data_IF_014522850783
#
_entry.id   IF_014522850783
#
_cell.length_a   1.000
_cell.length_b   1.000
_cell.length_c   1.000
_cell.angle_alpha   90.00
_cell.angle_beta   90.00
_cell.angle_gamma   90.00
#
_symmetry.space_group_name_H-M   'P 1'
#
loop_
_entity.id
_entity.type
_entity.pdbx_description
1 polymer ?
#
# COMPACT_ATOMS: atom_id res chain seq x y z
N UNK A 1 48.44 2.37 63.17
CA UNK A 1 48.81 3.96 62.62
C UNK A 1 49.22 3.49 60.94
N UNK A 2 48.51 4.16 60.09
CA UNK A 2 49.16 4.31 58.73
C UNK A 2 48.12 3.31 57.96
N UNK A 3 47.25 3.95 57.27
CA UNK A 3 46.48 3.88 55.98
C UNK A 3 47.40 3.76 54.88
N UNK A 4 46.85 2.90 53.88
CA UNK A 4 47.21 3.44 52.22
C UNK A 4 46.41 2.49 51.79
N UNK A 5 45.60 2.99 51.07
CA UNK A 5 44.56 2.49 49.49
C UNK A 5 45.48 2.68 48.35
N UNK A 6 45.55 0.80 47.59
CA UNK A 6 45.48 1.25 45.77
C UNK A 6 44.61 0.77 45.44
N UNK A 7 43.91 1.60 44.39
CA UNK A 7 42.65 1.24 43.45
C UNK A 7 43.59 0.81 42.36
N UNK A 8 43.04 0.02 41.58
CA UNK A 8 43.02 -0.11 39.72
C UNK A 8 43.36 -1.28 38.96
N UNK A 9 42.07 -1.82 38.30
CA UNK A 9 41.27 -0.92 37.21
C UNK A 9 40.65 -1.94 36.25
N UNK A 10 39.36 -2.05 36.34
CA UNK A 10 38.62 -3.09 35.47
C UNK A 10 38.60 -2.22 34.09
N UNK A 11 39.51 -2.45 33.31
CA UNK A 11 38.83 -1.96 32.23
C UNK A 11 37.53 -2.52 31.47
N UNK A 12 36.49 -2.12 31.47
CA UNK A 12 34.85 -2.76 30.64
C UNK A 12 35.24 -2.36 29.57
N UNK A 13 35.43 -2.81 28.40
CA UNK A 13 35.01 -2.30 27.21
C UNK A 13 34.27 -2.90 26.46
N UNK A 14 32.77 -1.85 26.57
CA UNK A 14 32.01 -1.44 25.91
C UNK A 14 31.77 -1.45 24.73
N UNK A 15 31.37 -2.20 23.75
CA UNK A 15 31.67 -2.28 22.03
C UNK A 15 30.31 -1.55 22.33
N UNK A 16 30.38 -0.59 21.56
CA UNK A 16 29.49 0.31 21.39
C UNK A 16 29.01 -0.37 19.74
N UNK A 17 27.92 -1.27 19.70
CA UNK A 17 27.47 -1.53 18.06
C UNK A 17 26.07 -0.48 17.76
N UNK A 18 27.00 0.35 16.95
CA UNK A 18 26.01 1.36 16.20
C UNK A 18 25.64 0.84 15.22
N UNK A 19 24.17 0.36 15.19
CA UNK A 19 23.58 -0.17 14.26
C UNK A 19 23.17 0.84 13.41
N UNK A 20 23.75 0.97 12.23
CA UNK A 20 23.37 2.40 11.74
C UNK A 20 22.33 1.68 10.65
N UNK A 21 21.00 2.04 11.44
CA UNK A 21 19.51 1.55 10.49
C UNK A 21 20.01 2.15 9.56
N UNK A 22 19.78 1.51 8.24
CA UNK A 22 19.62 1.98 6.80
C UNK A 22 18.38 2.95 6.68
N UNK A 23 19.08 4.68 6.44
CA UNK A 23 18.34 5.59 6.62
C UNK A 23 17.89 5.65 4.59
N UNK A 24 16.96 5.32 4.69
CA UNK A 24 16.10 5.25 2.92
C UNK A 24 16.21 6.61 2.71
N UNK A 25 17.41 7.06 2.32
CA UNK A 25 17.72 8.75 1.49
C UNK A 25 16.70 8.68 0.28
N UNK A 26 16.22 7.21 -0.58
CA UNK A 26 15.88 7.36 -1.99
C UNK A 26 14.40 7.70 -1.78
N UNK A 27 13.68 8.08 -2.94
CA UNK A 27 12.46 7.98 -3.49
C UNK A 27 11.88 6.76 -3.16
N UNK A 28 11.04 6.08 -2.92
CA UNK A 28 10.35 4.63 -2.91
C UNK A 28 8.70 4.80 -3.45
N UNK A 29 8.14 3.59 -3.93
CA UNK A 29 7.30 3.43 -3.48
C UNK A 29 6.47 2.40 -2.11
N UNK A 30 5.86 3.00 -1.50
CA UNK A 30 5.05 1.85 -0.81
C UNK A 30 4.66 0.52 -1.21
N UNK A 31 3.56 0.33 -2.61
CA UNK A 31 3.51 -1.04 -2.50
C UNK A 31 4.67 -1.37 -4.40
N UNK A 32 5.30 -2.19 -3.74
CA UNK A 32 6.30 -2.67 -5.07
C UNK A 32 6.18 -3.68 -6.20
N UNK A 33 5.40 -3.93 -5.71
CA UNK A 33 4.50 -5.18 -6.72
C UNK A 33 3.03 -5.09 -6.97
N UNK A 34 2.35 -5.79 -8.08
CA UNK A 34 0.99 -5.45 -8.33
C UNK A 34 0.35 -6.26 -9.84
N UNK A 35 -1.11 -6.51 -9.88
CA UNK A 35 -0.76 -6.79 -11.08
C UNK A 35 -1.22 -6.16 -12.08
N UNK A 36 -0.86 -6.98 -13.25
CA UNK A 36 -1.21 -6.04 -14.90
C UNK A 36 -3.33 -6.09 -14.93
N UNK A 37 -3.17 -5.09 -15.53
CA UNK A 37 -5.10 -4.62 -15.10
C UNK A 37 -5.49 -4.26 -14.90
N UNK A 38 -5.09 -4.29 -13.24
CA UNK A 38 -5.63 -3.66 -11.89
C UNK A 38 -5.51 -2.16 -11.56
N UNK A 39 -6.45 -1.41 -10.93
CA UNK A 39 -6.10 -0.21 -10.37
C UNK A 39 -4.96 -0.50 -9.29
N UNK A 40 -3.84 0.31 -9.72
CA UNK A 40 -2.70 0.59 -8.28
C UNK A 40 -2.45 1.66 -8.18
N UNK A 41 -2.38 2.26 -6.76
CA UNK A 41 -2.22 3.35 -5.82
C UNK A 41 -0.41 3.77 -5.61
N UNK A 42 0.43 4.68 -6.62
CA UNK A 42 1.34 4.98 -6.40
C UNK A 42 1.36 5.98 -5.42
N UNK A 43 1.97 5.46 -4.06
CA UNK A 43 2.29 5.81 -3.15
C UNK A 43 3.94 6.65 -3.23
N UNK A 44 4.26 7.81 -3.66
CA UNK A 44 5.47 7.74 -3.84
C UNK A 44 6.28 8.61 -2.41
N UNK A 45 7.02 8.26 -1.65
CA UNK A 45 7.94 9.08 -0.95
C UNK A 45 8.85 9.41 -0.83
N UNK A 46 8.77 10.84 -0.68
CA UNK A 46 9.89 11.77 -0.66
C UNK A 46 10.44 11.92 0.92
N UNK A 47 11.63 11.07 1.36
CA UNK A 47 12.25 11.10 3.02
C UNK A 47 12.10 12.19 3.63
N UNK A 48 12.93 12.99 2.51
CA UNK A 48 13.69 14.16 3.19
C UNK A 48 13.62 15.25 1.80
N UNK A 49 14.07 17.04 2.43
CA UNK A 49 14.30 17.78 1.40
C UNK A 49 15.54 17.67 0.76
N UNK A 50 16.18 18.39 -0.04
CA UNK A 50 17.37 18.02 -0.76
C UNK A 50 18.46 19.39 -0.22
N UNK A 51 20.00 18.64 -0.04
CA UNK A 51 20.64 19.30 0.87
C UNK A 51 19.89 20.44 2.17
N UNK A 52 19.56 19.61 2.64
CA UNK A 52 18.88 20.27 4.20
C UNK A 52 17.54 21.25 3.46
N UNK A 53 17.67 21.93 2.41
CA UNK A 53 16.57 22.80 1.86
C UNK A 53 15.12 21.84 2.22
N UNK A 54 13.95 22.76 1.90
CA UNK A 54 12.64 22.40 1.86
C UNK A 54 12.46 21.94 0.62
N UNK A 55 11.45 20.89 0.20
CA UNK A 55 11.24 20.60 -0.89
C UNK A 55 10.07 21.04 -0.74
N UNK A 56 10.01 22.05 -2.28
CA UNK A 56 9.21 22.70 -2.68
C UNK A 56 8.21 22.59 -3.61
N UNK A 57 8.87 21.72 -4.57
CA UNK A 57 8.38 20.88 -5.76
C UNK A 57 8.43 19.91 -6.16
N UNK A 58 7.48 18.96 -6.17
CA UNK A 58 8.18 17.15 -6.99
C UNK A 58 6.93 16.72 -8.51
N UNK A 59 7.96 16.56 -9.35
CA UNK A 59 7.43 15.95 -10.43
C UNK A 59 7.51 14.65 -10.91
N UNK A 60 6.48 14.28 -11.28
CA UNK A 60 6.74 12.42 -11.71
C UNK A 60 6.05 12.38 -12.75
N UNK A 61 7.04 11.80 -13.60
CA UNK A 61 6.81 11.21 -15.08
C UNK A 61 6.32 9.76 -15.21
N UNK A 62 4.89 9.37 -15.90
CA UNK A 62 4.07 8.52 -15.28
C UNK A 62 4.42 7.59 -16.56
N UNK A 63 5.05 6.04 -16.06
CA UNK A 63 5.37 5.14 -17.15
C UNK A 63 4.39 5.21 -18.21
N UNK A 64 4.56 4.21 -19.47
CA UNK A 64 3.96 3.78 -20.66
C UNK A 64 3.66 2.76 -19.52
N UNK A 65 1.69 2.13 -19.74
CA UNK A 65 1.24 1.05 -19.46
C UNK A 65 0.30 1.51 -17.83
N UNK A 66 1.07 3.18 -17.20
CA UNK A 66 0.30 3.31 -16.05
C UNK A 66 -0.84 3.90 -16.79
N UNK A 67 -2.39 3.80 -16.63
CA UNK A 67 -3.14 4.95 -17.14
C UNK A 67 -4.35 5.49 -16.84
N UNK A 68 -4.93 6.16 -16.70
CA UNK A 68 -6.43 6.96 -16.43
C UNK A 68 -5.59 7.26 -14.97
N UNK A 69 -4.40 8.12 -14.95
CA UNK A 69 -3.56 8.05 -13.55
C UNK A 69 -4.72 9.78 -12.93
N UNK A 70 -4.94 9.91 -11.88
CA UNK A 70 -5.72 10.50 -11.25
C UNK A 70 -4.86 10.96 -9.78
N UNK A 71 -4.15 12.29 -9.80
CA UNK A 71 -3.66 12.74 -8.57
C UNK A 71 -4.43 12.41 -7.46
N UNK A 72 -4.47 12.12 -6.17
CA UNK A 72 -4.71 12.93 -5.49
C UNK A 72 -4.27 14.21 -5.06
N UNK A 73 -5.62 15.07 -4.64
CA UNK A 73 -5.27 15.92 -3.62
C UNK A 73 -4.63 16.58 -2.37
N UNK A 74 -3.97 17.46 -2.60
CA UNK A 74 -3.20 17.54 -1.61
C UNK A 74 -2.91 18.66 -0.88
N UNK A 75 -3.01 19.02 0.39
CA UNK A 75 -3.34 20.35 1.32
C UNK A 75 -1.95 20.99 1.18
N UNK A 76 -1.88 22.26 0.62
CA UNK A 76 -0.69 22.78 0.47
C UNK A 76 0.07 22.69 -0.37
N UNK A 77 -0.43 22.09 -1.61
CA UNK A 77 0.69 21.76 -2.80
C UNK A 77 -0.52 21.97 -3.92
N UNK A 78 -0.27 22.93 -4.71
CA UNK A 78 -0.86 23.17 -6.27
C UNK A 78 -0.33 21.96 -6.93
N UNK A 79 -1.57 21.18 -7.39
CA UNK A 79 -1.86 20.44 -8.59
C UNK A 79 -1.79 20.57 -9.66
N UNK A 80 -0.61 20.42 -10.61
CA UNK A 80 -0.31 20.50 -11.98
C UNK A 80 -0.55 19.25 -12.68
N UNK A 81 -1.26 18.65 -14.37
CA UNK A 81 -0.75 17.72 -14.97
C UNK A 81 -0.07 17.74 -16.48
N UNK A 82 0.33 17.50 -17.09
CA UNK A 82 0.42 17.40 -18.34
C UNK A 82 0.15 16.06 -19.14
N UNK A 83 -0.88 16.32 -20.05
CA UNK A 83 -1.17 15.38 -20.88
C UNK A 83 -0.63 15.16 -22.09
N UNK A 84 -0.92 13.54 -22.86
CA UNK A 84 0.04 13.48 -23.80
C UNK A 84 -0.19 12.18 -24.59
N UNK A 85 -0.03 12.18 -25.61
CA UNK A 85 -0.06 10.32 -26.13
C UNK A 85 0.49 9.77 -25.51
N UNK A 86 -0.50 7.92 -24.76
CA UNK A 86 0.35 6.66 -24.94
C UNK A 86 1.00 6.39 -26.24
N UNK A 87 2.23 5.37 -25.97
CA UNK A 87 2.64 5.01 -26.63
C UNK A 87 1.58 3.75 -27.85
N UNK A 88 1.01 3.27 -26.74
CA UNK A 88 -0.32 2.33 -27.24
C UNK A 88 -1.36 2.82 -27.10
N UNK A 89 -2.59 2.40 -28.29
CA UNK A 89 -4.32 2.55 -27.99
C UNK A 89 -4.43 1.87 -26.65
N UNK A 90 -5.16 1.59 -26.25
CA UNK A 90 -5.62 0.72 -24.49
C UNK A 90 -7.12 0.93 -24.35
N UNK A 91 -7.33 -0.62 -24.21
CA UNK A 91 -9.21 -0.82 -24.44
C UNK A 91 -9.46 -0.41 -23.27
N UNK A 92 -10.47 0.48 -22.45
CA UNK A 92 -10.66 0.78 -21.49
C UNK A 92 -12.16 0.65 -21.44
N UNK A 93 -12.98 -0.38 -20.88
CA UNK A 93 -14.61 -0.74 -20.91
C UNK A 93 -14.86 -0.52 -21.97
N UNK A 94 -14.09 -0.81 -23.59
CA UNK A 94 -14.75 -1.65 -24.84
C UNK A 94 -14.26 -0.24 -25.62
N UNK A 95 -14.05 1.19 -25.30
CA UNK A 95 -13.40 1.91 -25.55
C UNK A 95 -11.83 2.18 -25.66
N UNK A 96 -11.40 2.91 -26.83
CA UNK A 96 -10.02 3.25 -26.99
C UNK A 96 -9.45 4.57 -26.36
N UNK A 97 -8.50 4.14 -25.57
CA UNK A 97 -7.76 5.45 -24.92
C UNK A 97 -6.37 5.38 -25.15
N UNK A 98 -5.76 6.89 -26.50
CA UNK A 98 -3.95 6.96 -27.03
C UNK A 98 -4.04 7.91 -26.16
N UNK A 99 -4.34 8.68 -24.86
CA UNK A 99 -3.78 9.70 -24.27
C UNK A 99 -4.24 9.74 -23.48
N UNK A 100 -3.18 10.29 -22.24
CA UNK A 100 -3.83 11.03 -21.01
C UNK A 100 -2.61 11.38 -20.11
N UNK A 101 -2.98 11.59 -18.91
CA UNK A 101 -1.74 11.87 -17.84
C UNK A 101 -0.41 11.57 -17.86
N UNK A 102 0.58 12.26 -18.67
CA UNK A 102 1.97 11.85 -18.69
C UNK A 102 3.28 12.29 -17.57
N UNK A 103 2.75 13.38 -16.86
CA UNK A 103 3.33 13.91 -15.59
C UNK A 103 2.54 14.65 -15.44
N UNK A 104 2.81 14.28 -13.37
CA UNK A 104 2.44 15.60 -12.39
C UNK A 104 3.13 16.35 -11.99
N UNK A 105 2.52 17.30 -11.45
CA UNK A 105 3.84 18.05 -10.70
C UNK A 105 3.00 19.00 -9.48
N UNK A 106 3.11 18.61 -8.32
CA UNK A 106 2.88 19.36 -7.24
C UNK A 106 3.96 20.45 -6.99
N UNK A 107 3.56 21.57 -6.82
CA UNK A 107 4.45 23.15 -6.31
C UNK A 107 3.99 23.79 -5.50
N UNK A 108 4.65 24.61 -5.15
CA UNK A 108 4.24 25.59 -3.92
C UNK A 108 4.17 25.23 -2.38
N UNK A 109 4.60 23.69 -2.48
CA UNK A 109 4.92 23.09 -1.34
C UNK A 109 5.84 23.32 -0.02
N UNK A 110 5.39 22.72 0.49
CA UNK A 110 7.06 22.93 1.69
C UNK A 110 7.18 21.80 2.52
N UNK A 111 8.00 20.74 2.30
CA UNK A 111 7.88 19.87 2.81
C UNK A 111 9.62 19.98 3.50
N UNK A 112 9.95 20.01 4.81
CA UNK A 112 11.31 20.87 5.65
C UNK A 112 12.27 19.42 5.42
N UNK A 113 13.12 19.43 5.59
CA UNK A 113 14.24 18.40 5.54
C UNK A 113 14.05 17.58 6.80
N UNK A 114 13.36 17.56 7.68
CA UNK A 114 13.38 16.53 8.86
C UNK A 114 12.11 15.73 8.63
N UNK A 115 11.13 15.80 7.68
CA UNK A 115 9.98 15.46 7.45
C UNK A 115 9.87 14.31 6.21
N UNK A 116 9.25 13.59 5.77
CA UNK A 116 8.83 13.02 4.90
C UNK A 116 7.51 13.12 4.36
N UNK A 117 7.11 12.83 3.14
CA UNK A 117 5.92 12.88 2.42
C UNK A 117 5.53 11.96 1.62
N UNK A 118 4.43 11.92 1.29
CA UNK A 118 4.07 10.90 -0.01
C UNK A 118 3.21 11.86 -1.15
N UNK A 119 3.06 11.61 -2.03
CA UNK A 119 2.99 11.97 -3.34
C UNK A 119 2.04 10.84 -4.35
N UNK A 120 0.73 10.89 -4.03
CA UNK A 120 0.12 10.23 -4.34
C UNK A 120 -1.00 10.22 -5.98
N UNK A 121 -0.56 9.21 -6.43
CA UNK A 121 -1.23 9.32 -7.81
C UNK A 121 -1.93 7.66 -7.81
N UNK A 122 -3.51 7.39 -8.29
CA UNK A 122 -4.36 6.01 -9.05
C UNK A 122 -4.59 6.18 -10.00
N UNK A 123 -4.09 5.31 -10.71
CA UNK A 123 -3.96 5.03 -12.07
C UNK A 123 -4.78 3.41 -12.26
N UNK A 124 -4.94 2.90 -13.68
CA UNK A 124 -4.94 1.78 -13.94
C UNK A 124 -3.32 1.08 -14.54
N UNK A 125 -3.35 -0.40 -13.84
CA UNK A 125 -1.89 -1.55 -14.88
C UNK A 125 -2.31 -1.44 -16.12
N UNK A 126 -2.09 -1.49 -17.01
CA UNK A 126 -2.16 -2.29 -18.58
C UNK A 126 -2.40 -3.63 -18.30
N UNK A 127 -2.90 -4.22 -19.31
CA UNK A 127 -2.78 -5.88 -19.24
C UNK A 127 -1.82 -6.59 -19.65
N UNK A 128 -0.67 -5.93 -19.32
CA UNK A 128 0.93 -6.70 -20.08
C UNK A 128 0.77 -8.27 -19.59
N UNK A 129 1.06 -8.73 -20.58
CA UNK A 129 0.95 -10.87 -20.59
C UNK A 129 2.23 -10.89 -20.56
N UNK A 130 3.72 -9.77 -19.80
CA UNK A 130 4.27 -10.39 -19.13
C UNK A 130 4.98 -9.85 -17.94
N UNK A 131 5.49 -10.75 -16.81
CA UNK A 131 6.07 -9.88 -15.42
C UNK A 131 6.60 -8.04 -16.11
N UNK A 132 6.50 -7.53 -15.55
CA UNK A 132 7.13 -5.93 -16.68
C UNK A 132 7.00 -5.26 -15.28
N UNK A 133 8.33 -4.32 -15.54
CA UNK A 133 9.16 -3.31 -14.18
C UNK A 133 8.68 -2.31 -15.04
N UNK A 134 7.88 -1.29 -14.23
CA UNK A 134 7.34 -0.13 -14.35
C UNK A 134 8.79 1.22 -13.01
N UNK A 135 8.96 1.72 -13.95
CA UNK A 135 9.78 2.72 -13.24
C UNK A 135 8.98 4.35 -13.40
N UNK A 136 8.94 5.02 -12.13
CA UNK A 136 8.26 6.22 -11.93
C UNK A 136 9.15 7.39 -11.42
N UNK A 137 10.03 7.81 -12.89
CA UNK A 137 11.11 8.81 -12.85
C UNK A 137 10.27 9.75 -11.76
N UNK A 138 11.19 10.55 -10.74
CA UNK A 138 10.47 11.45 -9.73
C UNK A 138 11.92 12.77 -9.95
N UNK A 139 11.57 13.78 -9.87
CA UNK A 139 12.09 14.76 -9.95
C UNK A 139 11.51 15.59 -8.84
N UNK A 140 12.57 16.04 -7.39
CA UNK A 140 12.66 16.65 -6.85
C UNK A 140 13.08 17.91 -6.15
N UNK A 141 12.53 18.97 -5.84
CA UNK A 141 12.83 20.59 -5.85
C UNK A 141 13.18 21.32 -4.51
N UNK A 142 14.05 21.36 -4.45
CA UNK A 142 14.22 22.42 -3.20
C UNK A 142 14.78 24.04 -3.11
N UNK A 143 13.33 24.61 -3.96
CA UNK A 143 13.92 25.92 -4.18
C UNK A 143 14.23 25.59 -5.72
N UNK A 144 14.78 27.09 -6.26
CA UNK A 144 15.82 27.08 -7.33
C UNK A 144 16.78 26.66 -7.77
N UNK A 145 17.90 26.48 -6.29
CA UNK A 145 18.71 26.50 -6.13
C UNK A 145 19.25 25.02 -6.36
N UNK A 146 18.32 23.75 -6.03
CA UNK A 146 18.89 22.62 -5.75
C UNK A 146 17.67 21.24 -6.34
N UNK A 147 17.98 20.31 -6.72
CA UNK A 147 17.29 18.96 -7.05
C UNK A 147 18.11 17.86 -7.06
N UNK A 148 17.07 16.61 -6.77
CA UNK A 148 17.30 15.81 -7.12
C UNK A 148 17.07 14.97 -7.96
N UNK A 149 17.01 13.75 -8.72
CA UNK A 149 16.54 13.78 -9.90
C UNK A 149 16.68 11.91 -9.49
N UNK A 150 15.43 10.96 -9.17
CA UNK A 150 15.06 10.01 -9.00
C UNK A 150 14.85 9.02 -10.01
N UNK A 151 15.66 9.27 -11.26
CA UNK A 151 15.24 9.16 -12.42
C UNK A 151 16.03 7.66 -12.85
N UNK A 152 17.26 6.91 -12.11
CA UNK A 152 18.15 6.57 -13.06
C UNK A 152 17.53 4.74 -12.87
N UNK A 153 17.99 4.16 -13.71
CA UNK A 153 17.34 2.99 -14.36
C UNK A 153 17.92 1.51 -14.33
N UNK A 154 18.51 0.69 -13.35
CA UNK A 154 19.40 -0.67 -14.06
C UNK A 154 19.55 -0.94 -15.70
N UNK A 155 20.57 -1.15 -16.22
CA UNK A 155 20.90 -1.36 -17.22
C UNK A 155 20.86 -3.26 -16.47
N UNK A 156 20.88 -3.76 -17.93
CA UNK A 156 20.92 -5.11 -17.95
C UNK A 156 22.04 -5.50 -17.70
N UNK A 157 22.52 -6.33 -16.55
CA UNK A 157 23.44 -7.20 -15.90
C UNK A 157 23.98 -6.01 -14.24
N UNK A 158 23.61 -4.86 -14.34
CA UNK A 158 23.87 -4.05 -13.44
C UNK A 158 22.94 -4.46 -12.01
N UNK A 159 23.71 -4.31 -10.97
CA UNK A 159 23.18 -4.12 -9.81
C UNK A 159 22.42 -2.89 -9.68
N UNK A 160 20.69 -3.21 -9.24
CA UNK A 160 20.47 -1.67 -8.98
C UNK A 160 20.52 -0.83 -7.62
N UNK A 161 21.29 -1.76 -6.31
CA UNK A 161 22.14 -1.48 -5.83
C UNK A 161 22.59 -0.07 -5.84
N UNK A 162 23.59 -0.15 -6.79
CA UNK A 162 24.66 0.94 -6.99
C UNK A 162 24.49 1.74 -7.77
N UNK A 163 22.90 1.92 -8.17
CA UNK A 163 22.56 3.14 -8.33
C UNK A 163 22.55 4.48 -7.56
N UNK A 164 22.74 5.65 -7.80
CA UNK A 164 22.64 6.59 -6.84
C UNK A 164 21.52 7.14 -6.56
N UNK A 165 20.52 7.16 -7.60
CA UNK A 165 19.34 8.15 -7.60
C UNK A 165 18.25 7.06 -8.40
N UNK A 166 18.16 6.04 -7.86
CA UNK A 166 17.06 5.08 -8.38
C UNK A 166 15.84 5.37 -8.71
N UNK A 167 15.20 5.68 -10.19
CA UNK A 167 13.83 5.48 -9.81
C UNK A 167 13.19 4.67 -9.25
N UNK A 168 11.92 5.01 -8.05
CA UNK A 168 10.92 4.24 -7.74
C UNK A 168 10.56 2.97 -8.53
N UNK A 169 10.71 1.60 -8.66
CA UNK A 169 9.90 0.54 -8.96
C UNK A 169 8.77 0.34 -8.52
N UNK A 170 8.25 -0.53 -9.30
CA UNK A 170 6.76 -1.27 -9.54
C UNK A 170 7.13 -2.68 -10.51
N UNK A 171 6.72 -4.05 -9.85
CA UNK A 171 6.75 -5.01 -10.43
C UNK A 171 5.38 -5.05 -10.52
N UNK A 172 5.13 -5.62 -12.03
CA UNK A 172 3.52 -5.82 -12.53
C UNK A 172 3.89 -7.33 -13.06
N UNK A 173 3.08 -7.77 -12.22
CA UNK A 173 2.58 -9.69 -12.63
C UNK A 173 1.87 -9.47 -13.88
N UNK A 174 2.28 -10.41 -14.94
CA UNK A 174 1.46 -10.73 -15.78
C UNK A 174 -0.27 -10.63 -15.73
N UNK A 175 -0.99 -10.58 -16.63
CA UNK A 175 -2.31 -11.14 -16.52
C UNK A 175 -1.99 -12.88 -17.16
N UNK A 176 -3.33 -13.53 -16.26
CA UNK A 176 -3.08 -14.48 -16.27
C UNK A 176 -4.01 -15.18 -17.50
N UNK A 177 -3.16 -16.08 -18.59
CA UNK A 177 -3.78 -16.22 -19.67
C UNK A 177 -5.47 -17.35 -19.36
N UNK A 178 -6.10 -16.80 -19.98
CA UNK A 178 -7.79 -17.44 -20.37
C UNK A 178 -7.58 -18.42 -21.23
N UNK A 179 -6.62 -19.29 -21.62
CA UNK A 179 -6.68 -20.65 -21.90
C UNK A 179 -7.77 -21.10 -21.70
N UNK A 180 -9.11 -21.39 -21.97
CA UNK A 180 -9.96 -22.34 -21.69
C UNK A 180 -9.65 -23.89 -22.43
N UNK A 181 -9.15 -24.93 -21.62
CA UNK A 181 -9.44 -26.17 -21.83
C UNK A 181 -9.03 -27.09 -20.75
N UNK A 182 -9.43 -27.55 -20.17
CA UNK A 182 -9.09 -29.34 -19.08
C UNK A 182 -8.13 -29.37 -17.73
N UNK A 183 -8.48 -30.07 -17.00
CA UNK A 183 -7.66 -30.51 -15.91
C UNK A 183 -8.46 -30.63 -14.45
N UNK A 184 -8.78 -31.62 -14.26
CA UNK A 184 -9.29 -31.34 -12.84
C UNK A 184 -7.95 -32.23 -11.82
N UNK A 185 -7.55 -31.78 -10.98
CA UNK A 185 -6.09 -31.87 -9.41
C UNK A 185 -5.02 -32.02 -9.99
N UNK A 186 -4.78 -30.85 -8.92
CA UNK A 186 -4.05 -30.84 -8.27
C UNK A 186 -3.76 -29.99 -7.24
N UNK A 187 -3.51 -30.23 -6.09
CA UNK A 187 -3.13 -29.18 -4.91
C UNK A 187 -2.02 -28.31 -4.58
N UNK A 188 -2.15 -27.04 -4.17
CA UNK A 188 -0.42 -26.45 -3.69
C UNK A 188 0.28 -25.79 -4.61
N UNK A 189 0.22 -24.22 -4.44
CA UNK A 189 1.12 -23.73 -4.72
C UNK A 189 0.51 -22.20 -4.22
N UNK A 190 2.07 -21.69 -3.70
CA UNK A 190 1.93 -20.15 -2.72
C UNK A 190 0.82 -19.37 -3.40
N UNK A 191 -0.72 -18.75 -2.63
CA UNK A 191 -1.20 -17.71 -3.48
C UNK A 191 -0.99 -16.81 -2.56
N UNK A 192 -0.27 -15.44 -3.14
CA UNK A 192 -0.78 -14.45 -2.92
C UNK A 192 -1.62 -13.39 -3.90
N UNK A 193 -2.68 -14.10 -3.29
CA UNK A 193 -4.27 -13.07 -4.56
C UNK A 193 -4.57 -11.96 -3.86
N UNK A 194 -4.34 -11.17 -4.24
CA UNK A 194 -5.00 -10.20 -4.78
C UNK A 194 -6.32 -10.33 -5.07
N UNK A 195 -7.19 -10.08 -4.36
CA UNK A 195 -8.81 -11.39 -4.57
C UNK A 195 -9.17 -10.02 -5.35
N UNK A 196 -9.51 -10.85 -6.75
CA UNK A 196 -10.84 -10.18 -7.57
C UNK A 196 -12.10 -9.29 -7.00
N UNK A 197 -12.09 -8.30 -7.33
CA UNK A 197 -13.29 -7.39 -7.15
C UNK A 197 -14.37 -8.71 -7.18
N UNK A 198 -15.01 -8.67 -5.91
CA UNK A 198 -16.05 -9.60 -5.83
C UNK A 198 -17.61 -8.50 -5.66
N UNK A 199 -18.54 -9.19 -7.05
CA UNK A 199 -19.70 -8.67 -7.12
C UNK A 199 -20.92 -8.89 -6.02
N UNK A 200 -21.41 -8.11 -5.42
CA UNK A 200 -22.83 -8.89 -5.03
C UNK A 200 -23.88 -7.74 -5.27
N UNK A 201 -24.54 -7.88 -6.10
CA UNK A 201 -26.01 -7.47 -7.03
C UNK A 201 -25.22 -6.09 -7.17
N UNK A 202 -25.39 -4.99 -6.91
CA UNK A 202 -24.54 -3.63 -7.37
C UNK A 202 -23.36 -2.88 -6.59
N UNK A 203 -23.04 -3.97 -5.50
CA UNK A 203 -21.77 -3.65 -4.96
C UNK A 203 -20.79 -4.21 -5.00
N UNK A 204 -19.90 -3.45 -4.94
CA UNK A 204 -18.05 -3.97 -5.57
C UNK A 204 -17.12 -3.79 -4.74
N UNK A 205 -16.87 -5.16 -4.02
CA UNK A 205 -15.76 -5.14 -3.05
C UNK A 205 -14.03 -5.55 -3.73
N UNK A 206 -13.33 -4.65 -2.97
CA UNK A 206 -11.74 -4.94 -3.33
C UNK A 206 -11.37 -4.44 -2.23
N UNK A 207 -9.98 -4.67 -2.23
CA UNK A 207 -8.48 -5.07 -1.37
C UNK A 207 -9.48 -5.58 -0.22
N UNK A 208 -9.51 -6.78 -0.28
CA UNK A 208 -10.13 -7.61 1.24
C UNK A 208 -8.76 -7.66 2.13
N UNK A 209 -8.32 -7.27 2.99
CA UNK A 209 -7.14 -7.42 3.89
C UNK A 209 -7.62 -7.53 5.34
N UNK A 210 -6.83 -8.66 6.00
CA UNK A 210 -6.91 -8.44 7.70
C UNK A 210 -5.17 -8.30 7.90
N UNK A 211 -5.55 -7.67 9.06
CA UNK A 211 -3.27 -7.42 9.56
C UNK A 211 -2.75 -8.49 10.69
N UNK A 212 -1.63 -9.30 10.14
CA UNK A 212 -0.75 -10.10 11.24
C UNK A 212 -0.81 -9.17 12.14
N UNK A 213 -1.19 -10.13 13.46
CA UNK A 213 -1.35 -9.87 14.60
C UNK A 213 -0.11 -10.53 15.75
N UNK A 214 0.62 -9.41 16.63
CA UNK A 214 1.45 -9.34 17.60
C UNK A 214 1.02 -10.60 18.69
N UNK A 215 2.38 -11.36 18.83
CA UNK A 215 1.91 -12.36 19.79
C UNK A 215 1.31 -11.40 21.38
N UNK A 216 0.03 -12.37 21.57
CA UNK A 216 -0.88 -12.09 23.15
C UNK A 216 -1.72 -10.60 22.41
N UNK A 217 -1.59 -10.36 21.03
CA UNK A 217 -2.74 -9.76 20.27
C UNK A 217 -4.50 -10.36 20.74
N UNK A 218 -5.30 -9.57 20.95
CA UNK A 218 -6.60 -10.32 21.21
C UNK A 218 -7.62 -9.58 19.87
N UNK A 219 -7.15 -8.74 19.83
CA UNK A 219 -8.20 -8.40 18.21
C UNK A 219 -6.97 -8.28 17.09
N UNK A 220 -7.68 -8.75 15.73
CA UNK A 220 -6.97 -7.72 14.47
C UNK A 220 -7.70 -6.46 13.41
N UNK A 221 -6.98 -5.87 12.59
CA UNK A 221 -7.90 -4.88 12.09
C UNK A 221 -7.68 -5.72 10.81
N UNK A 222 -9.27 -5.35 10.01
CA UNK A 222 -9.52 -5.64 8.89
C UNK A 222 -10.00 -4.23 7.97
N UNK A 223 -9.36 -4.79 6.62
CA UNK A 223 -9.59 -3.71 5.61
C UNK A 223 -9.99 -4.21 4.34
N UNK A 224 -11.20 -3.33 3.92
CA UNK A 224 -11.39 -3.63 2.18
C UNK A 224 -12.15 -2.05 2.03
N UNK A 225 -12.21 -1.78 0.62
CA UNK A 225 -13.08 -0.74 -0.19
C UNK A 225 -14.49 -1.53 -0.98
N UNK A 226 -15.71 -0.95 -0.52
CA UNK A 226 -16.84 -0.92 -0.91
C UNK A 226 -17.38 -0.06 -1.84
N UNK A 227 -17.62 -0.06 -3.31
CA UNK A 227 -18.21 0.41 -3.88
C UNK A 227 -19.69 0.15 -4.56
N UNK A 228 -20.41 1.05 -4.00
CA UNK A 228 -21.92 1.02 -4.24
C UNK A 228 -22.30 1.54 -5.85
N UNK A 229 -22.37 1.00 -6.67
CA UNK A 229 -22.64 1.57 -8.21
C UNK A 229 -23.94 1.47 -8.54
N UNK A 230 -24.69 1.28 -7.53
CA UNK A 230 -26.46 1.00 -7.41
C UNK A 230 -26.99 2.09 -7.64
N UNK A 231 -28.41 1.71 -7.86
CA UNK A 231 -29.14 3.70 -7.46
C UNK A 231 -29.94 3.79 -6.59
N UNK A 232 -29.84 3.07 -5.65
CA UNK A 232 -30.15 2.38 -4.33
C UNK A 232 -29.01 2.35 -2.93
N UNK A 233 -29.42 2.96 -2.10
CA UNK A 233 -28.35 2.87 -0.86
C UNK A 233 -28.42 1.31 -0.34
N UNK A 234 -27.03 1.22 0.22
CA UNK A 234 -27.66 -0.04 0.98
C UNK A 234 -26.52 0.07 2.16
N UNK A 235 -26.60 -1.17 3.08
CA UNK A 235 -25.48 -0.99 4.06
C UNK A 235 -25.69 -2.67 4.41
N UNK A 236 -23.86 -2.28 4.88
CA UNK A 236 -23.51 -3.40 5.62
C UNK A 236 -23.45 -3.75 7.11
N UNK A 237 -24.57 -4.75 7.29
CA UNK A 237 -25.35 -4.76 8.56
C UNK A 237 -24.65 -5.77 9.77
N UNK A 238 -23.58 -6.58 9.28
CA UNK A 238 -23.40 -7.84 9.79
C UNK A 238 -21.80 -8.41 8.59
N UNK A 239 -20.88 -8.61 9.40
CA UNK A 239 -19.47 -9.41 9.74
C UNK A 239 -19.62 -10.54 10.65
N UNK A 240 -19.16 -11.73 9.56
CA UNK A 240 -18.62 -12.89 10.62
C UNK A 240 -17.85 -13.90 9.62
N UNK A 241 -16.82 -14.32 10.69
CA UNK A 241 -15.43 -15.43 10.46
C UNK A 241 -15.77 -16.46 11.22
N UNK A 242 -15.44 -17.72 10.40
CA UNK A 242 -15.04 -18.92 11.43
C UNK A 242 -13.88 -18.64 12.32
N UNK A 243 -13.93 -19.25 13.41
CA UNK A 243 -13.04 -19.09 15.02
C UNK A 243 -12.89 -17.84 15.10
N UNK A 244 -13.58 -17.15 14.87
CA UNK A 244 -13.73 -15.88 16.11
C UNK A 244 -14.53 -15.74 16.53
N UNK A 245 -14.21 -14.96 18.00
CA UNK A 245 -15.79 -14.86 18.76
C UNK A 245 -16.83 -13.72 18.13
N UNK A 246 -16.31 -12.83 17.30
CA UNK A 246 -17.02 -11.83 16.66
C UNK A 246 -16.10 -11.09 15.87
N UNK A 247 -16.25 -10.34 14.96
CA UNK A 247 -16.08 -9.28 14.05
C UNK A 247 -17.42 -8.08 14.06
N UNK A 248 -16.78 -7.04 14.21
CA UNK A 248 -17.45 -5.29 14.82
C UNK A 248 -16.84 -4.54 13.54
N UNK A 249 -18.14 -3.61 12.94
CA UNK A 249 -17.88 -2.18 12.51
C UNK A 249 -17.03 -1.37 13.12
N UNK A 250 -16.14 -0.89 12.95
CA UNK A 250 -15.84 0.65 13.68
C UNK A 250 -15.42 1.95 13.13
N UNK A 251 -15.69 2.86 13.24
CA UNK A 251 -15.44 3.83 13.16
C UNK A 251 -14.04 4.78 13.74
N UNK A 252 -13.18 5.85 13.40
CA UNK A 252 -12.74 6.27 13.73
C UNK A 252 -12.83 7.88 13.68
N UNK A 253 -12.77 8.65 15.04
CA UNK A 253 -13.47 9.87 14.95
C UNK A 253 -12.57 10.45 15.71
N UNK A 254 -11.99 11.58 15.66
CA UNK A 254 -11.43 13.12 16.22
C UNK A 254 -12.53 13.55 16.80
N UNK A 255 -12.68 13.48 18.22
CA UNK A 255 -13.11 13.80 19.87
C UNK A 255 -12.65 14.69 20.53
N UNK A 256 -12.75 16.04 20.29
CA UNK A 256 -11.52 16.62 21.55
C UNK A 256 -10.58 16.56 21.19
N UNK A 257 -9.65 16.54 20.23
CA UNK A 257 -8.36 16.15 19.33
C UNK A 257 -7.91 14.83 19.61
N UNK A 258 -8.35 13.70 20.28
CA UNK A 258 -8.35 12.43 20.52
C UNK A 258 -9.18 11.85 19.61
N UNK A 259 -8.48 11.16 19.15
CA UNK A 259 -8.84 9.89 17.86
C UNK A 259 -9.65 8.54 19.16
N UNK A 260 -10.67 8.67 18.75
CA UNK A 260 -11.89 8.04 19.26
C UNK A 260 -12.07 6.53 18.50
N UNK A 261 -11.92 5.65 18.98
CA UNK A 261 -12.52 4.25 18.24
C UNK A 261 -14.18 4.20 18.52
N UNK A 262 -15.09 4.04 17.82
CA UNK A 262 -16.17 3.35 17.89
C UNK A 262 -17.17 2.82 17.32
N UNK A 263 -17.99 1.45 17.84
CA UNK A 263 -18.18 0.44 17.10
C UNK A 263 -19.77 1.17 16.40
N UNK A 264 -20.11 0.83 15.32
CA UNK A 264 -21.15 0.91 14.94
C UNK A 264 -22.32 -0.24 15.14
N UNK A 265 -23.14 -0.02 16.09
CA UNK A 265 -24.41 -1.00 16.40
C UNK A 265 -25.66 -1.07 14.78
N UNK A 266 -25.13 -0.38 14.06
CA UNK A 266 -26.61 -0.13 13.30
C UNK A 266 -25.53 -0.56 11.91
N UNK A 267 -24.18 -1.08 11.87
CA UNK A 267 -24.19 -0.99 10.67
C UNK A 267 -23.14 0.15 9.47
N UNK A 268 -22.58 -0.51 8.31
CA UNK A 268 -22.07 0.84 7.29
C UNK A 268 -22.94 1.33 6.66
N UNK A 269 -23.30 2.60 6.32
CA UNK A 269 -23.94 2.58 5.25
C UNK A 269 -23.27 2.68 4.54
N UNK A 270 -23.73 2.49 3.50
CA UNK A 270 -23.29 2.51 1.55
C UNK A 270 -24.56 3.37 0.61
N UNK A 271 -24.28 4.86 0.65
CA UNK A 271 -25.01 5.52 0.01
C UNK A 271 -25.16 5.24 -2.18
N UNK A 272 -25.91 5.15 -2.41
CA UNK A 272 -25.87 4.84 -3.95
C UNK A 272 -25.17 6.14 -4.48
N UNK A 273 -24.00 5.78 -5.61
CA UNK A 273 -22.66 6.03 -6.35
C UNK A 273 -21.70 6.59 -5.35
N UNK A 274 -21.69 5.83 -4.24
CA UNK A 274 -20.22 6.15 -3.14
C UNK A 274 -19.49 4.62 -3.05
N UNK A 275 -18.18 5.00 -2.66
CA UNK A 275 -17.46 4.19 -2.08
C UNK A 275 -16.76 4.55 -0.98
N UNK A 276 -17.30 3.64 0.31
CA UNK A 276 -16.83 3.58 1.60
C UNK A 276 -15.56 2.51 1.26
N UNK A 277 -14.82 3.15 2.17
CA UNK A 277 -13.07 2.66 2.38
C UNK A 277 -12.93 2.32 4.15
N UNK A 278 -13.02 1.17 4.09
CA UNK A 278 -12.52 0.51 5.88
C UNK A 278 -10.97 0.55 5.60
N UNK A 279 -10.46 1.50 6.03
CA UNK A 279 -8.25 1.43 6.42
C UNK A 279 -8.34 1.95 7.52
N UNK A 280 -7.11 1.99 7.96
CA UNK A 280 -6.49 2.29 9.21
C UNK A 280 -6.61 3.44 8.83
N UNK A 281 -7.53 4.29 10.98
CA UNK A 281 -7.56 5.63 10.60
C UNK A 281 -9.08 6.40 10.37
N UNK A 282 -9.70 5.03 9.63
CA UNK A 282 -11.45 5.63 9.46
C UNK A 282 -12.00 4.42 9.80
N UNK A 283 -13.19 3.79 8.66
CA UNK A 283 -14.03 2.40 9.46
C UNK A 283 -12.75 1.52 9.56
N UNK A 284 -13.13 0.84 9.87
CA UNK A 284 -12.65 -0.72 9.73
C UNK A 284 -13.35 -1.88 10.55
N UNK A 285 -12.89 -2.94 10.05
CA UNK A 285 -13.11 -4.72 10.65
C UNK A 285 -12.63 -4.69 12.49
N UNK A 286 -13.03 -4.97 13.01
CA UNK A 286 -12.28 -5.74 14.57
C UNK A 286 -12.88 -6.89 14.64
N UNK A 287 -11.67 -7.22 14.41
CA UNK A 287 -11.53 -9.43 15.11
C UNK A 287 -11.67 -9.32 15.94
N UNK A 288 -12.22 -9.81 17.00
CA UNK A 288 -12.50 -9.78 19.02
C UNK A 288 -12.53 -11.07 19.43
N UNK A 289 -11.23 -11.84 19.53
CA UNK A 289 -10.78 -13.20 19.97
C UNK A 289 -11.11 -13.87 19.27
N UNK A 290 -9.90 -13.89 17.62
CA UNK A 290 -9.64 -14.71 17.10
C UNK A 290 -9.09 -16.48 17.95
N UNK A 291 -9.69 -17.53 17.35
CA UNK A 291 -8.93 -18.48 18.52
C UNK A 291 -7.50 -19.15 17.88
N UNK A 292 -7.08 -18.41 16.89
CA UNK A 292 -5.72 -18.28 16.86
C UNK A 292 -5.48 -17.19 16.38
N UNK A 293 -4.18 -16.61 16.52
CA UNK A 293 -3.22 -15.53 15.60
C UNK A 293 -3.17 -15.91 14.62
N UNK A 294 -3.67 -14.20 13.69
CA UNK A 294 -3.60 -14.06 12.19
C UNK A 294 -2.28 -14.21 12.17
N UNK A 295 -1.37 -14.90 10.75
CA UNK A 295 -0.01 -15.14 10.38
C UNK A 295 -0.04 -14.40 9.12
N UNK A 296 1.16 -13.92 8.71
CA UNK A 296 1.01 -13.28 7.39
C UNK A 296 1.61 -14.56 6.33
N UNK A 297 0.79 -14.22 5.23
CA UNK A 297 0.26 -15.07 4.18
C UNK A 297 -1.15 -16.72 4.60
N UNK A 298 -1.51 -16.40 5.17
CA UNK A 298 -2.63 -16.99 5.39
C UNK A 298 -4.04 -16.35 5.08
N UNK A 299 -5.31 -16.89 4.59
CA UNK A 299 -6.65 -16.56 4.46
C UNK A 299 -7.35 -16.33 5.67
N UNK A 300 -8.14 -15.61 5.89
CA UNK A 300 -9.35 -15.63 6.49
C UNK A 300 -10.68 -15.46 6.06
N UNK A 301 -11.70 -16.73 5.66
CA UNK A 301 -12.78 -16.39 4.96
C UNK A 301 -13.89 -15.33 6.00
N UNK A 302 -14.32 -14.48 5.62
CA UNK A 302 -15.21 -13.46 6.10
C UNK A 302 -16.84 -13.05 5.37
N UNK A 303 -17.48 -13.51 6.07
CA UNK A 303 -19.42 -13.11 5.59
C UNK A 303 -19.12 -11.99 5.78
N UNK A 304 -19.61 -11.59 4.65
CA UNK A 304 -20.25 -10.22 4.76
C UNK A 304 -21.69 -9.77 4.75
N UNK A 305 -22.56 -9.37 5.45
CA UNK A 305 -23.82 -9.52 5.01
C UNK A 305 -24.70 -8.12 4.71
N UNK A 306 -25.16 -7.83 3.84
CA UNK A 306 -25.60 -6.44 3.48
C UNK A 306 -27.47 -6.42 3.21
N UNK A 307 -28.25 -5.55 3.68
CA UNK A 307 -28.92 -5.39 4.17
C UNK A 307 -29.84 -5.73 2.73
N UNK A 308 -29.42 -5.51 1.56
CA UNK A 308 -30.32 -5.58 0.37
C UNK A 308 -29.56 -6.37 -1.10
N UNK A 309 -28.30 -6.23 -0.86
CA UNK A 309 -27.67 -7.28 -0.95
C UNK A 309 -27.39 -8.72 -1.11
N UNK A 310 -27.50 -8.53 0.19
CA UNK A 310 -27.65 -10.30 1.15
C UNK A 310 -26.02 -10.60 1.36
N UNK A 311 -25.94 -11.79 1.57
CA UNK A 311 -24.53 -12.20 2.00
C UNK A 311 -23.36 -12.63 1.06
N UNK A 312 -22.50 -12.10 1.09
CA UNK A 312 -21.49 -12.69 0.19
C UNK A 312 -20.03 -13.42 1.34
N UNK A 313 -19.37 -14.07 0.92
CA UNK A 313 -18.09 -14.60 1.68
C UNK A 313 -17.29 -14.18 0.42
N UNK A 314 -16.19 -13.69 1.02
CA UNK A 314 -15.19 -13.46 1.08
C UNK A 314 -13.75 -13.62 1.44
N UNK A 315 -12.73 -13.86 0.95
CA UNK A 315 -11.23 -14.61 0.80
C UNK A 315 -10.27 -13.15 1.71
N UNK A 316 -10.19 -12.96 2.96
CA UNK A 316 -9.03 -11.77 3.46
C UNK A 316 -7.70 -12.18 3.46
N UNK A 317 -6.58 -12.02 2.49
CA UNK A 317 -5.15 -12.31 2.85
C UNK A 317 -5.15 -11.30 4.40
N UNK A 318 -3.97 -12.53 5.11
CA UNK A 318 -3.43 -11.91 6.08
C UNK A 318 -1.93 -10.94 5.84
N UNK A 319 -2.33 -9.82 5.67
CA UNK A 319 -1.16 -8.44 5.16
C UNK A 319 0.25 -8.89 6.23
N UNK A 320 1.04 -8.34 5.60
CA UNK A 320 2.19 -8.49 6.56
C UNK A 320 2.16 -6.81 7.57
N UNK A 321 2.57 -7.02 8.89
CA UNK A 321 2.91 -6.13 9.87
C UNK A 321 3.30 -4.70 9.48
N UNK A 322 2.95 -3.30 8.78
CA UNK A 322 3.15 -2.33 8.94
C UNK A 322 4.47 -2.40 9.92
N UNK A 323 5.50 -2.99 10.02
CA UNK A 323 6.59 -2.96 11.18
C UNK A 323 7.64 -4.19 10.87
N UNK A 324 7.68 -5.08 9.96
CA UNK A 324 8.42 -5.90 10.16
C UNK A 324 8.81 -6.44 8.86
N UNK A 325 10.24 -6.49 8.13
CA UNK A 325 10.73 -6.67 6.82
C UNK A 325 11.46 -8.06 7.66
N UNK A 326 10.88 -9.30 6.89
CA UNK A 326 11.49 -10.98 7.31
C UNK A 326 12.96 -10.60 6.91
N UNK A 327 13.98 -10.64 8.09
CA UNK A 327 15.26 -11.12 7.62
C UNK A 327 15.53 -12.69 7.40
N UNK A 328 15.56 -12.92 6.51
CA UNK A 328 16.10 -13.97 5.83
C UNK A 328 17.54 -14.55 6.04
N UNK A 329 18.11 -14.69 6.85
CA UNK A 329 19.38 -15.09 7.85
C UNK A 329 19.24 -17.01 7.24
N UNK A 330 19.34 -17.38 6.36
CA UNK A 330 19.92 -19.04 6.28
C UNK A 330 21.38 -18.75 7.01
N UNK A 331 21.40 -19.59 8.34
CA UNK A 331 22.31 -19.83 8.85
C UNK A 331 22.22 -21.56 8.36
N UNK A 332 23.60 -22.01 7.41
CA UNK A 332 23.75 -23.10 6.78
C UNK A 332 25.02 -23.19 7.54
N UNK A 333 25.47 -24.12 8.88
CA UNK A 333 26.32 -24.83 9.54
C UNK A 333 25.93 -26.37 8.76
N UNK A 334 27.26 -26.93 8.47
CA UNK A 334 28.28 -27.85 8.51
C UNK A 334 29.62 -27.92 7.16
#
# INVERSE_FOLDING_TARGET
MKNHRLFASAISVFALCASAGIASAHCSLDQKEAKAGTFYKAALRIPHGCEGKATTKVTVDLPEGFIMAQPQAKAGWKIETTKGDYAHGYKLHGKEVTSGVKQISWSDGNLPSDFYDEFVVVGQLAPFDKDTTLSFPVTQFCGDAASVAWTEIAKDGQNPHDLKHPAPQLRVLAAASTDEHAGHDAMSEHMNHAAMPTKVGDLVITDPSVRAMVPGAKVAGGFLTIANDGKKADKLVSVSAPGVKRVEIHEMTMQDQIMKMRKLEGGLDLPAGKTMQLKSGSYHLMFIEPEHPYEEGETVPVTLEFKKAGKVEINFPVTAKKGQTKDHSEHSSH
#
